data_IF_571033270104
#
_entry.id   IF_571033270104
#
_cell.length_a   1.000
_cell.length_b   1.000
_cell.length_c   1.000
_cell.angle_alpha   90.00
_cell.angle_beta   90.00
_cell.angle_gamma   90.00
#
_symmetry.space_group_name_H-M   'P 1'
#
loop_
_entity.id
_entity.type
_entity.pdbx_description
1 polymer ?
#
# COMPACT_ATOMS: atom_id res chain seq x y z
N UNK A 1 10.17 -13.68 0.36
CA UNK A 1 8.96 -14.20 0.97
C UNK A 1 8.05 -13.17 0.31
N UNK A 2 6.54 -13.41 -0.18
CA UNK A 2 5.87 -12.15 -0.62
C UNK A 2 4.48 -12.66 0.34
N UNK A 3 4.23 -11.54 0.82
CA UNK A 3 2.97 -11.17 1.84
C UNK A 3 2.10 -10.24 0.85
N UNK A 4 1.22 -10.70 -0.26
CA UNK A 4 0.89 -9.86 -1.11
C UNK A 4 -0.69 -9.41 -0.84
N UNK A 5 -1.06 -9.92 0.40
CA UNK A 5 -3.19 -9.68 0.44
C UNK A 5 -3.26 -9.71 1.87
N UNK A 6 -2.28 -10.55 2.93
CA UNK A 6 -2.81 -10.78 4.48
C UNK A 6 -2.94 -9.94 5.04
N UNK A 7 -2.08 -9.08 4.90
CA UNK A 7 -2.18 -7.43 6.27
C UNK A 7 -3.27 -6.97 6.21
N UNK A 8 -3.92 -6.36 4.81
CA UNK A 8 -4.79 -5.87 4.67
C UNK A 8 -6.39 -6.46 4.69
N UNK A 9 -6.64 -7.69 5.01
CA UNK A 9 -7.60 -8.48 5.91
C UNK A 9 -7.45 -8.85 7.31
N UNK A 10 -6.22 -8.59 7.65
CA UNK A 10 -6.06 -8.40 9.30
C UNK A 10 -6.31 -7.57 9.89
N UNK A 11 -7.73 -7.05 10.84
CA UNK A 11 -8.36 -5.90 11.43
C UNK A 11 -7.08 -5.82 12.65
N UNK A 12 -7.11 -6.44 13.77
CA UNK A 12 -6.37 -6.38 14.56
C UNK A 12 -4.50 -6.02 14.64
N UNK A 13 -4.11 -5.15 15.20
CA UNK A 13 -2.36 -4.74 14.86
C UNK A 13 -1.62 -6.10 15.46
N UNK A 14 -2.25 -7.37 16.23
CA UNK A 14 -1.73 -8.21 16.69
C UNK A 14 -1.87 -9.41 15.98
N UNK A 15 -3.04 -9.95 15.21
CA UNK A 15 -2.70 -10.57 13.95
C UNK A 15 -1.84 -10.22 12.62
N UNK A 16 -1.84 -8.99 12.37
CA UNK A 16 -0.91 -8.12 11.09
C UNK A 16 0.24 -8.73 12.01
N UNK A 17 0.92 -8.21 13.40
CA UNK A 17 2.38 -8.71 13.36
C UNK A 17 2.23 -10.32 13.73
N UNK A 18 1.49 -11.01 14.06
CA UNK A 18 1.58 -12.54 14.04
C UNK A 18 1.76 -12.75 12.39
N UNK A 19 1.12 -12.27 11.79
CA UNK A 19 1.45 -12.38 10.46
C UNK A 19 2.71 -12.73 9.83
N UNK A 20 3.10 -11.14 9.77
CA UNK A 20 4.58 -11.01 9.36
C UNK A 20 5.59 -11.22 10.07
N UNK A 21 5.64 -11.76 11.48
CA UNK A 21 6.68 -12.63 12.48
C UNK A 21 6.90 -14.00 11.75
N UNK A 22 5.78 -14.87 11.12
CA UNK A 22 5.61 -16.09 10.12
C UNK A 22 6.04 -15.63 9.19
N UNK A 23 6.36 -14.68 8.36
CA UNK A 23 7.17 -14.65 7.19
C UNK A 23 8.60 -13.79 7.21
N UNK A 24 8.68 -13.35 8.73
CA UNK A 24 10.06 -13.44 9.17
C UNK A 24 10.68 -14.88 9.04
N UNK A 25 9.51 -15.51 10.35
CA UNK A 25 10.22 -17.06 10.45
C UNK A 25 10.84 -17.49 9.36
N UNK A 26 9.96 -18.44 8.40
CA UNK A 26 9.97 -18.40 7.01
C UNK A 26 11.13 -18.28 5.81
N UNK A 27 11.52 -16.82 6.10
CA UNK A 27 12.78 -16.12 5.05
C UNK A 27 13.99 -16.77 6.00
N UNK A 28 14.66 -17.10 4.50
CA UNK A 28 16.42 -17.49 4.76
C UNK A 28 17.07 -15.74 5.15
N UNK A 29 17.89 -15.83 6.56
CA UNK A 29 19.19 -14.94 6.45
C UNK A 29 19.29 -14.25 5.70
N UNK A 30 19.64 -12.99 5.42
CA UNK A 30 19.37 -12.07 4.14
C UNK A 30 18.27 -12.07 2.82
N UNK A 31 17.53 -12.76 2.77
CA UNK A 31 16.02 -13.32 2.24
C UNK A 31 15.43 -12.05 2.25
N UNK A 32 14.86 -11.62 0.87
CA UNK A 32 13.68 -10.25 1.01
C UNK A 32 12.57 -10.80 1.20
N UNK A 33 12.13 -9.73 1.91
CA UNK A 33 10.16 -10.08 1.98
C UNK A 33 9.82 -8.92 1.19
N UNK A 34 8.63 -8.88 1.08
CA UNK A 34 7.50 -8.29 0.50
C UNK A 34 6.36 -8.04 0.67
N UNK A 35 5.99 -6.57 1.61
CA UNK A 35 4.06 -6.81 2.51
C UNK A 35 3.33 -5.40 1.51
N UNK A 36 2.44 -5.95 0.99
CA UNK A 36 1.51 -4.98 -0.01
C UNK A 36 0.45 -4.98 1.34
N UNK A 37 0.33 -3.54 1.24
CA UNK A 37 -0.32 -2.62 2.07
C UNK A 37 -1.83 -1.71 1.32
N UNK A 38 -3.15 -1.52 1.74
CA UNK A 38 -3.57 -1.18 1.57
C UNK A 38 -3.70 0.62 2.27
N UNK A 39 -3.48 1.82 1.24
CA UNK A 39 -2.88 3.24 1.79
C UNK A 39 -3.94 3.73 2.11
N UNK A 40 -3.91 4.77 3.34
CA UNK A 40 -5.28 5.25 3.83
C UNK A 40 -4.74 6.51 3.37
N UNK A 41 -4.17 7.06 2.82
CA UNK A 41 -4.28 8.63 2.04
C UNK A 41 -4.80 8.40 0.42
N UNK A 42 -4.09 7.74 -0.33
CA UNK A 42 -4.88 6.88 -1.31
C UNK A 42 -6.40 6.68 -1.37
N UNK A 43 -6.51 5.54 -0.43
CA UNK A 43 -8.50 5.56 -0.27
C UNK A 43 -8.78 6.68 -0.04
N UNK A 44 -8.32 7.82 1.18
CA UNK A 44 -9.09 8.72 1.44
C UNK A 44 -9.58 9.86 0.46
N UNK A 45 -8.77 9.83 -0.40
CA UNK A 45 -8.76 10.82 -1.62
C UNK A 45 -9.52 9.98 -2.80
N UNK A 46 -9.53 8.78 -2.73
CA UNK A 46 -10.46 7.84 -3.65
C UNK A 46 -11.77 7.95 -3.55
N UNK A 47 -11.75 7.91 -2.17
CA UNK A 47 -13.25 7.99 -1.30
C UNK A 47 -14.07 9.59 -1.78
N UNK A 48 -13.40 10.53 -1.62
CA UNK A 48 -13.31 11.65 -1.68
C UNK A 48 -13.87 12.11 -3.08
N UNK A 49 -13.19 11.39 -4.22
CA UNK A 49 -13.41 12.35 -5.87
C UNK A 49 -13.92 11.07 -6.43
N UNK A 50 -14.15 9.98 -6.34
CA UNK A 50 -14.37 8.36 -6.79
C UNK A 50 -15.82 7.87 -6.07
N UNK A 51 -15.87 7.75 -5.27
CA UNK A 51 -17.03 7.59 -4.15
C UNK A 51 -17.99 8.36 -3.56
N UNK A 52 -17.33 9.71 -3.74
CA UNK A 52 -18.26 10.50 -3.61
C UNK A 52 -18.62 10.60 -1.57
N UNK A 53 -17.95 10.18 -0.79
CA UNK A 53 -18.07 10.19 0.65
C UNK A 53 -18.72 10.84 1.12
N UNK A 54 -19.26 11.41 1.72
CA UNK A 54 -19.07 12.12 3.15
C UNK A 54 -18.15 12.40 3.68
N UNK A 55 -17.44 13.26 4.10
CA UNK A 55 -16.15 14.02 5.22
C UNK A 55 -16.03 12.91 6.54
N UNK A 56 -17.28 13.59 7.11
CA UNK A 56 -17.62 12.42 8.25
C UNK A 56 -16.78 11.23 8.45
N UNK A 57 -17.88 10.36 6.98
CA UNK A 57 -17.28 8.86 6.70
C UNK A 57 -15.58 8.65 6.89
N UNK A 58 -15.45 9.79 5.76
CA UNK A 58 -13.86 9.79 5.51
C UNK A 58 -12.97 10.21 6.75
N UNK A 59 -12.87 10.61 7.64
CA UNK A 59 -12.37 10.75 8.95
C UNK A 59 -12.64 9.63 9.61
N UNK A 60 -13.74 8.88 9.84
CA UNK A 60 -13.71 8.00 10.76
C UNK A 60 -12.83 6.81 9.69
N UNK A 61 -13.35 6.40 8.57
CA UNK A 61 -12.05 5.44 7.59
C UNK A 61 -10.70 5.68 7.81
N UNK A 62 -10.49 7.02 7.93
CA UNK A 62 -8.80 7.17 8.21
C UNK A 62 -8.48 7.18 9.30
N UNK A 63 -9.17 7.65 10.45
CA UNK A 63 -8.65 7.04 11.97
C UNK A 63 -8.71 6.00 12.16
N UNK A 64 -9.55 4.91 11.82
CA UNK A 64 -10.00 3.78 12.58
C UNK A 64 -8.89 2.85 11.21
N UNK A 65 -8.76 3.22 10.13
CA UNK A 65 -8.17 2.10 9.19
C UNK A 65 -8.93 1.14 8.40
N UNK A 66 -10.12 0.87 9.15
CA UNK A 66 -11.20 0.20 8.88
C UNK A 66 -12.71 0.91 8.72
N UNK A 67 -12.65 0.23 7.06
CA UNK A 67 -13.93 1.00 6.24
C UNK A 67 -14.73 -0.04 6.41
N UNK A 68 -16.38 -0.07 5.93
CA UNK A 68 -17.37 -0.90 5.81
C UNK A 68 -17.08 -2.00 4.96
N UNK A 69 -16.20 -2.30 4.38
CA UNK A 69 -15.05 -3.53 4.17
C UNK A 69 -14.56 -4.18 4.76
N UNK A 70 -14.03 -5.37 4.32
CA UNK A 70 -13.41 -6.13 4.07
C UNK A 70 -11.92 -6.15 4.52
N UNK A 71 -11.54 -4.56 4.19
CA UNK A 71 -10.42 -4.26 4.16
C UNK A 71 -9.77 -3.31 5.23
N UNK A 72 -8.46 -3.94 6.03
CA UNK A 72 -7.72 -2.87 6.70
C UNK A 72 -7.27 -1.80 5.73
N UNK A 73 -6.77 -0.80 6.30
CA UNK A 73 -5.67 0.65 5.31
C UNK A 73 -4.98 0.95 6.82
N UNK A 74 -3.82 1.23 6.59
CA UNK A 74 -2.61 1.41 6.86
C UNK A 74 -1.85 2.69 6.34
N UNK A 75 -1.05 3.46 6.83
CA UNK A 75 0.24 4.14 6.82
C UNK A 75 1.53 3.29 5.84
N UNK A 76 2.37 4.28 4.69
CA UNK A 76 3.37 3.52 4.83
C UNK A 76 4.28 3.91 5.95
N UNK A 77 4.68 4.96 6.87
CA UNK A 77 4.86 4.94 8.25
C UNK A 77 4.25 4.35 9.01
N UNK A 78 3.56 3.76 9.02
CA UNK A 78 2.73 2.46 10.16
C UNK A 78 3.51 1.45 9.74
N UNK A 79 3.55 0.75 8.43
CA UNK A 79 3.94 -0.74 7.71
C UNK A 79 5.43 -0.77 8.07
N UNK A 80 6.24 0.30 8.03
CA UNK A 80 7.74 1.01 7.86
C UNK A 80 8.07 0.72 9.89
N UNK A 81 7.15 1.04 10.46
CA UNK A 81 7.21 0.84 11.90
C UNK A 81 7.07 -1.10 12.25
N UNK A 82 6.10 -1.67 11.71
CA UNK A 82 5.63 -2.68 12.26
C UNK A 82 7.39 -3.78 11.54
N UNK A 83 7.76 -2.74 10.33
CA UNK A 83 8.65 -4.38 10.07
C UNK A 83 10.32 -3.42 10.72
N UNK A 84 10.43 -2.39 11.28
CA UNK A 84 11.10 -2.20 11.88
C UNK A 84 11.15 -2.86 13.43
N UNK A 85 10.24 -3.07 13.99
CA UNK A 85 10.01 -3.93 15.33
C UNK A 85 10.11 -4.99 15.20
N UNK A 86 10.37 -5.96 13.96
CA UNK A 86 11.03 -7.57 14.01
C UNK A 86 12.64 -7.53 12.90
N UNK A 87 13.34 -6.07 13.20
CA UNK A 87 14.48 -5.78 12.82
C UNK A 87 14.79 -6.15 11.42
N UNK A 88 13.61 -5.87 10.23
CA UNK A 88 13.84 -5.90 8.94
C UNK A 88 14.66 -4.50 8.34
N UNK A 89 15.61 -4.32 7.68
CA UNK A 89 15.93 -3.44 6.83
C UNK A 89 15.42 -3.07 5.91
N UNK A 90 15.15 -1.80 5.75
CA UNK A 90 13.63 -1.06 4.60
C UNK A 90 14.89 -0.74 3.53
N UNK A 91 14.41 -1.52 2.27
CA UNK A 91 15.03 -1.51 1.17
C UNK A 91 14.15 -0.35 0.00
N UNK A 92 12.65 -0.66 0.25
CA UNK A 92 11.95 0.21 -0.52
C UNK A 92 10.55 0.02 0.26
N UNK A 93 10.23 1.45 0.34
CA UNK A 93 8.36 1.74 0.78
C UNK A 93 7.99 2.67 -0.71
N UNK A 94 7.33 1.66 -1.15
CA UNK A 94 6.98 2.40 -2.60
C UNK A 94 5.17 2.38 -2.71
N UNK A 95 4.86 3.50 -3.39
CA UNK A 95 3.03 3.14 -3.95
C UNK A 95 3.35 2.70 -5.07
N UNK A 96 2.34 1.45 -5.71
CA UNK A 96 2.25 0.71 -6.84
C UNK A 96 1.16 1.60 -7.92
N UNK A 97 0.17 1.98 -7.61
CA UNK A 97 -0.39 2.43 -8.70
C UNK A 97 -1.05 4.07 -8.27
N UNK A 98 0.26 5.09 -7.29
CA UNK A 98 -0.17 6.67 -7.45
C UNK A 98 -1.49 7.48 -7.52
N UNK A 99 -1.48 8.09 -8.43
CA UNK A 99 -2.90 8.84 -8.81
C UNK A 99 -3.61 8.40 -10.28
N UNK A 100 -3.60 6.82 -10.65
CA UNK A 100 -4.19 6.00 -11.62
C UNK A 100 -5.44 5.98 -11.53
N UNK A 101 -5.66 5.75 -10.29
CA UNK A 101 -7.31 5.31 -10.05
C UNK A 101 -7.64 6.79 -10.36
N UNK A 102 -7.90 7.92 -10.69
CA UNK A 102 -8.23 9.23 -10.44
C UNK A 102 -8.50 9.25 -12.69
N UNK A 103 -7.92 8.31 -13.11
CA UNK A 103 -7.83 8.31 -14.49
C UNK A 103 -8.13 7.09 -14.97
N UNK A 104 -8.72 6.09 -14.69
CA UNK A 104 -9.09 4.83 -15.25
C UNK A 104 -9.61 4.79 -16.40
N UNK A 105 -10.79 5.57 -17.03
CA UNK A 105 -11.03 5.88 -18.46
C UNK A 105 -10.48 6.55 -19.51
N UNK A 106 -9.56 6.62 -19.11
CA UNK A 106 -7.95 7.82 -19.62
C UNK A 106 -7.17 6.84 -20.35
N UNK A 107 -6.71 5.57 -19.05
CA UNK A 107 -6.06 4.56 -18.98
C UNK A 107 -6.52 3.25 -19.95
N UNK A 108 -7.68 3.11 -20.12
CA UNK A 108 -8.60 2.11 -20.59
C UNK A 108 -8.51 2.67 -22.20
N UNK A 109 -8.60 3.93 -22.17
CA UNK A 109 -8.33 4.14 -23.48
C UNK A 109 -6.94 4.45 -24.28
N UNK A 110 -6.34 4.25 -23.70
CA UNK A 110 -4.79 4.60 -24.27
C UNK A 110 -4.31 3.14 -25.13
N UNK A 111 -3.42 3.67 -25.76
CA UNK A 111 -2.96 2.73 -27.06
C UNK A 111 -1.77 1.70 -26.17
N UNK A 112 -1.29 0.75 -26.48
CA UNK A 112 -0.39 0.15 -26.26
C UNK A 112 1.42 0.76 -25.56
N UNK A 113 1.19 1.71 -26.72
CA UNK A 113 2.63 2.55 -26.91
C UNK A 113 2.28 3.36 -25.70
N UNK A 114 0.88 4.33 -25.65
CA UNK A 114 0.56 5.43 -24.25
C UNK A 114 0.99 4.55 -23.39
N UNK A 115 0.14 3.52 -23.05
CA UNK A 115 0.59 2.64 -21.77
C UNK A 115 2.00 1.91 -20.99
N UNK A 116 2.96 1.62 -22.34
CA UNK A 116 4.22 1.30 -22.25
C UNK A 116 4.80 2.72 -21.81
N UNK A 117 4.46 4.29 -21.83
CA UNK A 117 5.18 5.60 -21.17
C UNK A 117 4.75 5.56 -20.42
N UNK A 118 3.43 5.22 -19.96
CA UNK A 118 2.99 5.47 -18.21
C UNK A 118 3.66 4.61 -17.50
N UNK A 119 3.65 3.41 -18.02
CA UNK A 119 4.28 2.26 -17.00
C UNK A 119 5.69 2.66 -16.56
N UNK A 120 6.68 3.21 -17.93
CA UNK A 120 8.13 4.06 -17.11
C UNK A 120 7.71 4.75 -16.00
N UNK A 121 7.06 5.61 -16.53
CA UNK A 121 6.42 6.89 -15.78
C UNK A 121 6.02 6.76 -13.86
N UNK A 122 5.25 5.61 -13.89
CA UNK A 122 4.88 4.82 -12.68
C UNK A 122 6.20 4.60 -12.06
N UNK A 123 6.85 3.70 -12.62
CA UNK A 123 8.22 3.07 -12.24
C UNK A 123 9.20 4.10 -11.51
N UNK A 124 9.33 5.57 -12.29
CA UNK A 124 9.81 6.31 -11.72
C UNK A 124 9.31 7.46 -10.55
N UNK A 125 8.05 7.20 -10.72
CA UNK A 125 7.22 7.73 -9.51
C UNK A 125 6.91 7.04 -8.23
N UNK A 126 7.13 5.46 -8.24
CA UNK A 126 7.06 4.54 -7.11
C UNK A 126 7.91 4.66 -6.17
N UNK A 127 9.91 5.00 -6.91
CA UNK A 127 10.61 5.89 -5.94
C UNK A 127 10.58 6.96 -5.37
N UNK A 128 9.34 8.17 -5.50
CA UNK A 128 9.37 9.31 -4.99
C UNK A 128 8.68 9.62 -3.93
N UNK A 129 9.44 9.72 -2.41
CA UNK A 129 8.43 9.31 -1.31
C UNK A 129 7.31 10.20 -1.20
N UNK A 130 7.21 11.76 -1.76
CA UNK A 130 6.28 12.32 -1.85
C UNK A 130 4.81 11.80 -2.24
N UNK A 131 4.87 10.99 -3.70
CA UNK A 131 4.08 10.43 -4.15
C UNK A 131 3.99 8.89 -4.10
N UNK A 132 4.40 8.35 -3.12
CA UNK A 132 3.99 7.10 -2.52
C UNK A 132 2.58 7.39 -1.48
N UNK A 133 2.65 8.37 -0.84
CA UNK A 133 1.77 8.56 -0.06
C UNK A 133 0.33 9.17 -0.73
N UNK A 134 0.17 8.91 -1.89
CA UNK A 134 -0.85 9.24 -2.49
C UNK A 134 -1.24 8.20 -3.41
N UNK A 135 -1.00 6.83 -3.34
CA UNK A 135 -1.06 5.47 -4.01
C UNK A 135 -2.47 4.85 -2.74
N UNK A 136 -3.32 4.15 -3.67
CA UNK A 136 -3.99 3.11 -3.30
C UNK A 136 -3.53 2.12 -2.36
N UNK A 137 -2.26 1.19 -3.26
CA UNK A 137 -1.71 0.34 -2.74
C UNK A 137 -0.38 0.56 -2.64
N UNK A 138 -0.05 0.21 -1.28
CA UNK A 138 1.81 0.39 -0.94
C UNK A 138 2.40 -0.89 -1.33
N UNK A 139 3.30 -0.84 -1.11
CA UNK A 139 4.40 -2.47 -1.03
C UNK A 139 5.57 -1.76 -0.50
N UNK A 140 6.01 -2.38 0.99
CA UNK A 140 7.08 -2.65 1.45
C UNK A 140 8.17 -3.32 1.32
N UNK A 141 8.97 -3.35 0.44
CA UNK A 141 10.12 -4.22 0.45
C UNK A 141 11.80 -4.18 1.56
N UNK A 142 12.10 -5.20 2.37
CA UNK A 142 12.95 -5.51 2.81
C UNK A 142 13.74 -6.67 3.27
N UNK A 143 14.96 -6.37 3.78
CA UNK A 143 15.80 -7.78 3.98
C UNK A 143 15.83 -8.18 5.56
N UNK A 144 15.84 -9.29 5.68
CA UNK A 144 16.52 -10.10 6.91
C UNK A 144 17.60 -10.03 7.50
#
# INVERSE_FOLDING_TARGET
VLCMGALYHLFSYEDRMNAMCECVRVCKKGGILAFAYLNKWGNFYNGMINNLKSMDLLYREFDSGNHEDIFFRTTAEEVNKMCQALNLTCLHNIGVDHLAFLSSERIDAMSDEEYAHLLDYQRKAAQEPNIAGASLHGLWIGQK
#
